data_IF_137186235176
#
_entry.id   IF_137186235176
#
_cell.length_a   1.000
_cell.length_b   1.000
_cell.length_c   1.000
_cell.angle_alpha   90.00
_cell.angle_beta   90.00
_cell.angle_gamma   90.00
#
_symmetry.space_group_name_H-M   'P 1'
#
loop_
_entity.id
_entity.type
_entity.pdbx_description
1 polymer ?
#
# COMPACT_ATOMS: atom_id res chain seq x y z
N UNK A 1 -43.10 -76.74 29.66
CA UNK A 1 -42.71 -77.91 29.47
C UNK A 1 -41.12 -77.67 29.40
N UNK A 2 -39.97 -77.39 30.04
CA UNK A 2 -39.19 -78.21 30.53
C UNK A 2 -38.01 -78.09 29.65
N UNK A 3 -37.01 -77.65 30.58
CA UNK A 3 -35.99 -77.99 31.48
C UNK A 3 -34.59 -77.36 31.03
N UNK A 4 -34.27 -76.52 32.29
CA UNK A 4 -32.92 -77.49 33.27
C UNK A 4 -31.23 -77.22 32.03
N UNK A 5 -30.82 -76.69 32.21
CA UNK A 5 -29.88 -76.78 33.63
C UNK A 5 -28.17 -76.14 33.84
N UNK A 6 -28.02 -75.27 34.74
CA UNK A 6 -26.59 -74.89 34.74
C UNK A 6 -26.03 -76.12 35.05
N UNK A 7 -24.20 -76.43 35.08
CA UNK A 7 -23.74 -75.57 35.94
C UNK A 7 -22.07 -75.05 35.24
N UNK A 8 -21.21 -74.75 36.48
CA UNK A 8 -20.10 -74.71 36.63
C UNK A 8 -18.65 -74.73 35.97
N UNK A 9 -17.92 -74.08 36.39
CA UNK A 9 -17.20 -73.78 37.71
C UNK A 9 -15.58 -73.12 37.51
N UNK A 10 -15.12 -72.40 38.26
CA UNK A 10 -14.07 -72.21 39.06
C UNK A 10 -12.71 -72.07 37.83
N UNK A 11 -11.98 -71.24 38.04
CA UNK A 11 -10.72 -70.46 38.96
C UNK A 11 -10.03 -69.30 38.78
N UNK A 12 -9.99 -68.32 39.41
CA UNK A 12 -8.68 -67.74 39.38
C UNK A 12 -7.47 -67.85 39.33
N UNK A 13 -5.92 -67.12 39.22
CA UNK A 13 -6.10 -66.04 39.39
C UNK A 13 -4.68 -66.32 38.87
N UNK A 14 -3.92 -64.99 38.31
CA UNK A 14 -2.68 -64.42 38.57
C UNK A 14 -2.00 -63.52 37.56
N UNK A 15 -1.21 -62.47 38.03
CA UNK A 15 -0.30 -62.31 38.30
C UNK A 15 0.44 -60.99 36.97
N UNK A 16 0.30 -59.55 36.69
CA UNK A 16 1.71 -59.06 37.10
C UNK A 16 2.25 -58.80 35.10
N UNK A 17 2.01 -58.03 34.26
CA UNK A 17 2.98 -56.78 34.08
C UNK A 17 2.63 -55.68 33.87
N UNK A 18 3.20 -54.64 34.40
CA UNK A 18 3.37 -53.16 33.91
C UNK A 18 4.45 -52.41 32.82
N UNK A 19 3.21 -52.00 31.78
CA UNK A 19 3.75 -51.35 31.31
C UNK A 19 3.93 -49.94 30.83
N UNK A 20 4.55 -48.87 31.16
CA UNK A 20 4.85 -47.36 30.80
C UNK A 20 4.40 -47.13 29.95
N UNK A 21 3.17 -46.54 29.44
CA UNK A 21 3.19 -46.00 27.78
C UNK A 21 3.11 -44.78 28.36
N UNK A 22 4.26 -43.96 27.93
CA UNK A 22 4.10 -42.51 28.28
C UNK A 22 3.11 -41.85 26.99
N UNK A 23 1.68 -41.60 26.95
CA UNK A 23 0.96 -40.70 26.42
C UNK A 23 1.53 -39.37 26.59
N UNK A 24 1.90 -38.67 24.93
CA UNK A 24 2.78 -37.34 24.79
C UNK A 24 1.14 -36.88 24.93
N UNK A 25 0.69 -36.30 25.94
CA UNK A 25 -0.42 -35.13 25.93
C UNK A 25 -0.25 -33.84 24.64
N UNK A 26 -0.85 -33.95 23.50
CA UNK A 26 -0.26 -33.00 22.51
C UNK A 26 -1.06 -31.72 23.53
N UNK A 27 -0.63 -30.61 23.87
CA UNK A 27 -0.60 -29.21 24.34
C UNK A 27 -1.47 -28.52 23.63
N UNK A 28 -2.79 -27.79 24.54
CA UNK A 28 -3.44 -27.05 23.48
C UNK A 28 -3.29 -25.94 23.39
N UNK A 29 -3.52 -25.82 21.76
CA UNK A 29 -2.57 -24.36 20.74
C UNK A 29 -3.45 -23.37 21.60
N UNK A 30 -1.88 -22.46 21.87
CA UNK A 30 -2.26 -21.21 22.89
C UNK A 30 -2.99 -20.03 21.65
N UNK A 31 -4.14 -19.77 22.15
CA UNK A 31 -5.31 -19.09 22.04
C UNK A 31 -4.69 -18.03 22.41
N UNK A 32 -3.65 -16.86 21.73
CA UNK A 32 -3.29 -15.87 22.10
C UNK A 32 -4.74 -14.88 22.80
N UNK A 33 -4.37 -14.57 23.38
CA UNK A 33 -5.31 -13.37 24.39
C UNK A 33 -4.91 -12.30 23.78
N UNK A 34 -5.32 -10.95 24.60
CA UNK A 34 -4.99 -9.60 24.07
C UNK A 34 -3.49 -9.16 24.70
N UNK A 35 -2.65 -10.47 24.21
CA UNK A 35 -1.15 -9.55 24.26
C UNK A 35 -0.80 -10.42 22.79
N UNK A 36 -1.20 -9.16 21.58
CA UNK A 36 -0.45 -10.47 20.26
C UNK A 36 1.00 -10.11 20.28
N UNK A 37 1.29 -11.25 19.69
CA UNK A 37 3.06 -11.56 18.81
C UNK A 37 3.59 -9.92 18.61
N UNK A 38 4.52 -9.71 18.65
CA UNK A 38 5.12 -8.85 17.67
C UNK A 38 5.62 -9.20 16.41
N UNK A 39 5.10 -8.27 15.25
CA UNK A 39 5.17 -8.81 13.77
C UNK A 39 4.82 -7.83 13.02
N UNK A 40 4.88 -7.08 13.23
CA UNK A 40 5.06 -5.70 12.32
C UNK A 40 5.92 -4.63 11.95
N UNK A 41 6.48 -4.63 11.42
CA UNK A 41 7.95 -3.60 11.10
C UNK A 41 7.43 -2.07 10.54
N UNK A 42 7.65 -1.25 10.82
CA UNK A 42 7.35 0.13 9.97
C UNK A 42 8.95 0.11 9.63
N UNK A 43 9.35 0.63 7.99
CA UNK A 43 10.47 0.66 8.04
C UNK A 43 10.73 1.86 6.98
N UNK A 44 11.11 3.42 7.61
CA UNK A 44 11.20 4.52 7.35
C UNK A 44 12.76 4.68 6.35
N UNK A 45 13.03 4.77 5.42
CA UNK A 45 14.26 4.67 4.62
C UNK A 45 14.26 6.71 4.34
N UNK A 46 15.30 6.80 5.80
CA UNK A 46 15.56 8.09 5.69
C UNK A 46 16.39 8.22 6.76
N UNK A 47 17.83 8.18 7.09
CA UNK A 47 18.66 8.30 7.83
C UNK A 47 19.17 10.28 7.20
N UNK A 48 19.81 10.83 8.12
CA UNK A 48 20.65 11.95 7.71
C UNK A 48 21.28 11.91 6.59
N UNK A 49 20.27 12.74 5.35
CA UNK A 49 21.05 12.86 3.98
C UNK A 49 22.02 14.04 4.37
N UNK A 50 23.07 13.84 4.38
CA UNK A 50 23.92 14.66 4.14
C UNK A 50 23.67 14.59 2.35
N UNK A 51 23.00 16.11 1.93
CA UNK A 51 23.47 16.68 0.62
C UNK A 51 23.03 15.36 -0.90
N UNK A 52 21.87 16.19 -1.20
CA UNK A 52 21.51 16.16 -2.81
C UNK A 52 22.27 15.01 -3.47
N UNK A 53 22.10 13.30 -3.31
CA UNK A 53 22.72 12.36 -3.75
C UNK A 53 22.08 12.00 -5.13
N UNK A 54 22.56 12.11 -6.19
CA UNK A 54 22.44 11.43 -7.43
C UNK A 54 22.70 10.19 -7.26
N UNK A 55 22.82 9.03 -6.39
CA UNK A 55 22.96 7.49 -5.91
C UNK A 55 22.42 7.08 -4.58
N UNK A 56 21.11 7.77 -4.37
CA UNK A 56 19.94 7.12 -3.48
C UNK A 56 19.66 5.86 -4.42
N UNK A 57 19.38 4.74 -3.55
CA UNK A 57 18.90 3.54 -4.17
C UNK A 57 17.33 4.06 -5.02
N UNK A 58 16.73 3.91 -5.84
CA UNK A 58 15.59 3.66 -6.25
C UNK A 58 14.24 3.18 -5.05
N UNK A 59 13.03 4.07 -4.53
CA UNK A 59 12.18 2.59 -3.38
C UNK A 59 11.89 1.75 -3.61
N UNK A 60 11.82 1.14 -5.18
CA UNK A 60 11.57 -0.01 -5.95
C UNK A 60 12.69 -1.06 -5.11
N UNK A 61 14.04 -0.86 -5.29
CA UNK A 61 15.16 -1.47 -4.97
C UNK A 61 15.36 -1.98 -3.67
N UNK A 62 14.87 -0.95 -2.51
CA UNK A 62 14.54 -0.85 -1.27
C UNK A 62 13.37 -1.87 -0.79
N UNK A 63 12.73 -1.70 -1.11
CA UNK A 63 11.38 -2.27 -1.21
C UNK A 63 11.76 -4.41 -1.65
N UNK A 64 12.26 -4.27 -2.78
CA UNK A 64 12.54 -5.48 -3.02
C UNK A 64 13.75 -6.51 -2.39
N UNK A 65 13.98 -5.52 -1.66
CA UNK A 65 15.39 -5.86 -0.06
C UNK A 65 14.45 -6.73 0.82
N UNK A 66 13.50 -6.16 1.04
CA UNK A 66 11.97 -6.08 2.19
C UNK A 66 11.72 -7.74 2.26
N UNK A 67 11.55 -7.66 0.50
CA UNK A 67 10.69 -8.78 -0.24
C UNK A 67 11.23 -10.10 0.36
N UNK A 68 12.61 -10.40 0.70
CA UNK A 68 13.61 -10.70 0.77
C UNK A 68 13.41 -11.68 2.23
N UNK A 69 12.95 -10.82 2.55
CA UNK A 69 12.38 -11.51 4.08
C UNK A 69 11.33 -11.74 4.52
N UNK A 70 10.19 -11.29 3.65
CA UNK A 70 8.92 -11.71 3.98
C UNK A 70 8.06 -11.39 2.61
N UNK A 71 7.09 -12.05 1.77
CA UNK A 71 6.66 -11.06 0.91
C UNK A 71 5.19 -10.49 1.18
N UNK A 72 4.60 -10.59 2.51
CA UNK A 72 3.80 -9.43 3.31
C UNK A 72 4.98 -8.11 3.36
N UNK A 73 4.87 -7.31 2.18
CA UNK A 73 5.85 -6.30 2.13
C UNK A 73 4.50 -5.43 1.40
N UNK A 74 4.14 -4.16 2.24
CA UNK A 74 3.10 -3.03 1.66
C UNK A 74 4.22 -1.38 1.82
N UNK A 75 3.94 -1.15 0.26
CA UNK A 75 5.09 0.28 0.32
C UNK A 75 4.04 1.29 0.80
N UNK A 76 4.85 2.47 1.77
CA UNK A 76 4.16 3.40 2.08
C UNK A 76 5.04 5.04 0.83
N UNK A 77 4.67 5.04 -0.01
CA UNK A 77 5.77 6.10 -0.98
C UNK A 77 5.32 6.98 -0.15
N UNK A 78 6.77 7.87 -0.17
CA UNK A 78 7.84 7.78 -1.15
C UNK A 78 8.99 7.20 -0.80
N UNK A 79 9.40 6.48 1.11
CA UNK A 79 10.54 6.40 1.59
C UNK A 79 9.75 5.72 2.72
N UNK A 80 8.96 4.77 2.97
CA UNK A 80 8.36 3.54 4.04
C UNK A 80 8.18 2.59 3.71
N UNK A 81 7.67 2.08 4.50
CA UNK A 81 7.25 0.60 3.95
C UNK A 81 6.84 -0.13 5.75
N UNK A 82 5.56 -0.97 5.30
CA UNK A 82 5.38 -2.04 6.67
C UNK A 82 5.68 -3.43 5.83
N UNK A 83 6.19 -4.48 6.88
CA UNK A 83 6.32 -5.56 6.66
C UNK A 83 5.46 -6.72 7.88
N UNK A 84 5.00 -7.53 7.55
CA UNK A 84 4.44 -8.56 8.16
C UNK A 84 5.44 -9.47 8.46
N UNK A 85 6.30 -9.54 9.29
CA UNK A 85 7.24 -10.56 9.33
C UNK A 85 6.90 -11.68 10.32
N UNK A 86 5.48 -12.48 10.27
CA UNK A 86 5.01 -13.17 11.43
C UNK A 86 5.89 -14.71 10.59
N UNK A 87 5.86 -14.90 9.34
CA UNK A 87 6.12 -15.97 8.79
C UNK A 87 7.44 -16.44 8.55
N UNK A 88 7.62 -14.94 8.78
CA UNK A 88 9.61 -14.86 8.79
C UNK A 88 10.36 -14.97 9.85
N UNK A 89 9.68 -15.49 10.83
CA UNK A 89 10.90 -15.43 12.48
C UNK A 89 11.41 -16.81 12.61
N UNK A 90 10.44 -17.82 12.26
CA UNK A 90 11.12 -19.40 12.14
C UNK A 90 11.94 -19.75 10.95
N UNK A 91 11.62 -18.80 9.80
CA UNK A 91 13.09 -18.77 8.91
C UNK A 91 14.01 -18.33 8.73
N UNK A 92 14.14 -17.08 9.54
CA UNK A 92 15.43 -16.98 10.46
C UNK A 92 15.93 -17.06 11.33
N UNK A 93 15.09 -17.79 12.12
CA UNK A 93 15.65 -17.92 13.88
C UNK A 93 15.65 -16.76 14.65
N UNK A 94 14.75 -15.80 14.30
CA UNK A 94 14.87 -14.60 14.98
C UNK A 94 13.87 -13.88 15.36
N UNK A 95 13.58 -13.31 16.84
CA UNK A 95 12.14 -12.41 16.87
C UNK A 95 12.30 -11.19 16.12
N UNK A 96 11.05 -10.45 16.20
CA UNK A 96 10.97 -9.34 15.09
C UNK A 96 11.75 -8.57 15.60
N UNK A 97 12.45 -7.89 16.83
CA UNK A 97 13.35 -7.32 16.82
C UNK A 97 15.15 -7.27 16.22
N UNK A 98 15.25 -8.90 16.43
CA UNK A 98 16.39 -8.96 15.64
C UNK A 98 16.23 -9.14 13.84
N UNK A 99 15.26 -9.31 13.73
CA UNK A 99 15.00 -9.07 12.28
C UNK A 99 15.03 -7.76 11.45
N UNK A 100 13.89 -6.75 12.32
CA UNK A 100 14.44 -5.57 12.18
C UNK A 100 16.06 -4.40 12.46
N UNK A 101 17.03 -5.46 13.48
CA UNK A 101 17.97 -4.86 13.08
C UNK A 101 19.21 -5.46 11.85
N UNK A 102 18.67 -6.49 11.49
CA UNK A 102 19.12 -7.28 10.57
C UNK A 102 19.02 -6.60 9.17
N UNK A 103 17.65 -6.23 8.86
CA UNK A 103 17.15 -5.54 7.84
C UNK A 103 18.16 -4.24 7.81
N UNK A 104 17.95 -3.65 9.04
CA UNK A 104 18.88 -2.04 9.17
C UNK A 104 19.86 -2.56 8.60
N UNK A 105 20.65 -3.01 8.88
CA UNK A 105 22.09 -3.45 8.46
C UNK A 105 22.44 -3.63 6.94
N UNK A 106 21.55 -4.84 6.89
CA UNK A 106 21.54 -4.96 4.98
C UNK A 106 20.93 -4.02 4.20
N UNK A 107 20.27 -2.81 4.78
CA UNK A 107 20.41 -1.28 4.08
C UNK A 107 21.08 -0.71 3.90
N UNK A 108 22.01 -0.17 5.31
CA UNK A 108 23.04 0.14 5.11
C UNK A 108 24.39 -0.32 4.32
N UNK A 109 24.78 -1.54 4.82
CA UNK A 109 25.87 -2.15 4.29
C UNK A 109 25.68 -2.56 2.26
N UNK A 110 24.22 -2.28 1.88
CA UNK A 110 24.19 -2.98 0.10
C UNK A 110 24.05 -1.25 -0.24
N UNK A 111 23.41 -0.39 0.69
CA UNK A 111 23.13 0.62 -0.62
C UNK A 111 23.50 1.79 0.39
N UNK A 112 24.36 2.28 1.33
CA UNK A 112 24.76 2.97 2.29
C UNK A 112 23.66 4.35 2.94
N UNK A 113 22.50 3.46 2.67
CA UNK A 113 21.21 4.56 3.58
C UNK A 113 20.76 3.68 4.46
N UNK A 114 20.77 4.61 6.07
CA UNK A 114 20.09 4.02 6.96
C UNK A 114 18.83 4.31 7.05
N UNK A 115 17.66 3.94 7.60
CA UNK A 115 16.39 3.34 7.77
C UNK A 115 16.36 3.34 9.48
N UNK A 116 14.90 4.18 9.90
CA UNK A 116 14.42 4.09 11.28
C UNK A 116 13.44 2.67 11.39
N UNK A 117 13.45 2.03 12.03
CA UNK A 117 12.85 0.72 11.97
C UNK A 117 11.36 0.94 13.56
N UNK A 118 10.06 0.87 13.42
CA UNK A 118 9.56 0.26 14.63
C UNK A 118 8.83 -0.38 14.73
N UNK A 119 8.80 -1.30 15.29
CA UNK A 119 8.58 -3.30 16.17
C UNK A 119 7.11 -3.16 16.63
N UNK A 120 5.89 -3.40 16.41
CA UNK A 120 5.29 -3.69 17.39
C UNK A 120 3.90 -4.65 16.90
N UNK A 121 3.08 -5.11 16.90
CA UNK A 121 1.62 -5.52 17.01
C UNK A 121 1.00 -5.51 16.02
N UNK A 122 0.74 -4.04 15.39
CA UNK A 122 -0.04 -3.63 14.69
C UNK A 122 0.64 -2.58 13.78
N UNK A 123 -0.10 -2.20 12.41
CA UNK A 123 1.04 -0.99 11.43
C UNK A 123 1.06 0.39 12.51
N UNK A 124 -0.29 0.49 13.27
CA UNK A 124 -0.38 2.26 13.89
C UNK A 124 0.99 2.41 14.88
N UNK A 125 0.96 0.99 15.99
CA UNK A 125 1.91 1.17 16.98
C UNK A 125 3.72 1.20 16.33
N UNK A 126 3.45 0.48 15.20
CA UNK A 126 4.95 0.15 14.80
C UNK A 126 5.17 1.82 14.03
N UNK A 127 4.44 2.01 13.57
CA UNK A 127 4.84 3.64 12.81
C UNK A 127 5.20 4.65 14.04
N UNK A 128 4.13 4.90 14.66
CA UNK A 128 4.24 5.37 16.38
C UNK A 128 5.89 5.14 16.50
N UNK A 129 5.76 3.85 16.82
CA UNK A 129 7.27 3.76 17.37
C UNK A 129 8.53 4.04 16.71
N UNK A 130 8.50 4.16 15.31
CA UNK A 130 9.60 4.27 14.38
C UNK A 130 9.86 6.39 14.73
N UNK A 131 8.42 6.56 14.63
CA UNK A 131 8.39 8.29 14.56
C UNK A 131 9.04 8.93 16.06
N UNK A 132 9.02 7.94 17.09
CA UNK A 132 9.64 8.45 18.33
C UNK A 132 10.84 8.40 18.69
N UNK A 133 11.41 7.52 17.93
CA UNK A 133 13.26 7.80 18.38
C UNK A 133 13.63 8.84 17.05
N UNK A 134 15.06 8.56 17.48
CA UNK A 134 16.27 9.24 16.87
C UNK A 134 16.43 8.48 15.59
N UNK A 135 16.51 9.11 14.20
CA UNK A 135 16.78 8.52 12.75
C UNK A 135 17.67 7.28 12.99
N UNK A 136 17.62 6.23 12.22
CA UNK A 136 18.43 5.43 12.16
C UNK A 136 18.14 4.35 13.69
N UNK A 137 17.15 5.01 14.12
CA UNK A 137 16.84 3.36 15.65
C UNK A 137 15.90 2.45 14.85
N UNK A 138 16.40 1.30 15.79
CA UNK A 138 15.21 0.15 16.20
C UNK A 138 14.44 0.58 17.27
N UNK A 139 13.21 0.63 17.07
CA UNK A 139 11.78 1.14 18.60
C UNK A 139 11.39 -0.42 18.49
N UNK A 140 11.19 -0.63 19.29
CA UNK A 140 9.93 -1.79 19.83
C UNK A 140 9.15 -1.14 20.79
N UNK A 141 7.93 -1.36 20.67
CA UNK A 141 6.90 -1.32 21.46
C UNK A 141 6.34 -2.32 21.86
N UNK A 142 6.31 -3.23 23.02
CA UNK A 142 5.49 -4.10 23.42
C UNK A 142 4.01 -3.92 23.62
N UNK A 143 3.73 -4.82 23.70
CA UNK A 143 2.28 -5.44 23.94
C UNK A 143 1.95 -4.47 25.78
N UNK A 144 2.50 -4.87 26.42
CA UNK A 144 2.58 -4.28 27.64
C UNK A 144 2.60 -2.76 28.29
N UNK A 145 3.13 -2.43 27.12
CA UNK A 145 3.77 -1.20 27.00
C UNK A 145 3.14 -0.20 26.10
N UNK A 146 1.82 -0.51 25.71
CA UNK A 146 1.17 0.18 24.60
C UNK A 146 0.70 1.22 25.09
N UNK A 147 -0.03 1.16 26.16
CA UNK A 147 -0.95 2.20 26.95
C UNK A 147 -0.01 3.62 27.54
N UNK A 148 1.36 2.88 28.31
CA UNK A 148 2.11 3.90 28.94
C UNK A 148 2.63 5.08 27.53
N UNK A 149 3.29 4.20 26.11
CA UNK A 149 3.84 4.46 24.93
C UNK A 149 2.75 5.45 24.68
N UNK A 150 1.85 5.92 24.87
CA UNK A 150 0.69 6.46 23.95
C UNK A 150 0.03 7.20 24.86
N UNK A 151 0.19 6.95 26.25
CA UNK A 151 -0.56 8.26 26.94
C UNK A 151 0.09 9.31 27.12
N UNK A 152 0.98 9.59 27.05
CA UNK A 152 2.14 11.29 26.89
C UNK A 152 1.90 11.79 25.68
N UNK A 153 1.69 10.70 24.32
CA UNK A 153 1.95 11.77 23.26
C UNK A 153 0.75 12.90 23.18
N UNK A 154 0.79 13.90 22.32
CA UNK A 154 0.38 14.45 22.05
C UNK A 154 -0.67 14.09 20.84
N UNK A 155 -2.16 14.53 21.15
CA UNK A 155 -2.99 13.83 20.29
C UNK A 155 -3.14 13.92 18.38
N UNK A 156 -2.20 15.15 18.36
CA UNK A 156 -1.53 15.45 16.79
C UNK A 156 -0.66 14.13 16.16
N UNK A 157 0.18 13.90 17.15
CA UNK A 157 0.92 12.57 16.99
C UNK A 157 0.44 11.07 16.41
N UNK A 158 -1.30 11.04 17.16
CA UNK A 158 -1.69 10.33 16.74
C UNK A 158 -1.65 9.92 15.05
N UNK A 159 -1.28 8.63 14.48
CA UNK A 159 -1.95 8.82 13.19
C UNK A 159 -3.15 9.01 12.61
N UNK A 160 -3.15 9.73 11.78
CA UNK A 160 -5.19 9.77 11.03
C UNK A 160 -5.66 10.88 11.70
N UNK A 161 -4.79 11.47 12.88
CA UNK A 161 -4.99 12.73 13.27
C UNK A 161 -4.81 14.09 12.46
N UNK A 162 -5.49 14.51 11.72
CA UNK A 162 -5.24 15.61 11.09
C UNK A 162 -4.96 17.21 11.91
N UNK A 163 -4.52 18.54 11.26
CA UNK A 163 -4.46 19.58 12.06
C UNK A 163 -5.40 20.48 12.13
N UNK A 164 -6.51 19.97 11.73
CA UNK A 164 -7.82 20.61 12.42
C UNK A 164 -8.45 19.48 13.33
N UNK A 165 -8.61 18.33 13.23
CA UNK A 165 -9.24 16.87 14.02
C UNK A 165 -8.52 17.45 15.35
N UNK A 166 -7.07 18.05 15.29
CA UNK A 166 -6.00 18.05 16.30
C UNK A 166 -6.38 19.15 17.48
N UNK A 167 -7.03 20.46 16.66
CA UNK A 167 -7.10 21.61 16.99
C UNK A 167 -8.54 21.80 18.01
N UNK A 168 -9.60 20.59 17.16
CA UNK A 168 -10.58 20.67 17.77
C UNK A 168 -10.74 19.49 18.62
N UNK A 169 -10.11 18.36 18.87
CA UNK A 169 -10.05 18.16 20.33
C UNK A 169 -9.59 18.77 21.32
N UNK A 170 -7.87 19.15 20.56
CA UNK A 170 -7.19 20.01 21.64
C UNK A 170 -8.53 21.46 22.46
N UNK A 171 -9.17 21.74 22.12
CA UNK A 171 -10.32 23.02 22.38
C UNK A 171 -11.32 22.32 23.36
N UNK A 172 -11.37 21.02 23.62
CA UNK A 172 -12.15 20.27 24.37
C UNK A 172 -11.37 19.69 25.29
N UNK A 173 -10.32 20.14 25.28
CA UNK A 173 -9.33 19.36 25.73
C UNK A 173 -8.75 17.83 25.99
N UNK A 174 -8.64 17.14 25.13
CA UNK A 174 -8.67 16.25 24.47
C UNK A 174 -7.24 16.21 23.94
N UNK A 175 -6.36 16.92 24.49
CA UNK A 175 -5.17 17.18 23.97
C UNK A 175 -3.91 16.08 23.74
N UNK A 176 -3.72 14.84 24.70
CA UNK A 176 -2.92 13.74 24.86
C UNK A 176 -3.71 12.67 23.84
N UNK A 177 -3.30 11.27 23.77
CA UNK A 177 -3.59 10.57 23.34
C UNK A 177 -4.46 9.45 24.20
N UNK A 178 -3.86 9.77 25.44
CA UNK A 178 -4.07 9.21 26.84
C UNK A 178 -5.53 9.65 26.93
N UNK A 179 -5.88 10.95 27.04
CA UNK A 179 -6.91 11.50 26.99
C UNK A 179 -8.17 11.47 26.45
N UNK A 180 -7.52 10.52 24.70
CA UNK A 180 -8.82 10.82 23.95
C UNK A 180 -8.92 8.98 24.08
N UNK A 181 -8.23 8.06 24.54
CA UNK A 181 -8.17 6.96 25.09
C UNK A 181 -9.35 6.72 26.40
N UNK A 182 -9.21 7.52 27.60
CA UNK A 182 -9.93 7.66 28.50
C UNK A 182 -11.37 8.42 28.08
N UNK A 183 -11.54 8.73 27.24
CA UNK A 183 -12.66 9.21 26.72
C UNK A 183 -14.47 8.85 26.50
N UNK A 184 -15.11 9.36 26.82
CA UNK A 184 -16.91 8.73 26.87
C UNK A 184 -16.80 8.42 25.48
N UNK A 185 -17.32 7.59 24.61
CA UNK A 185 -17.43 7.28 23.33
C UNK A 185 -18.70 8.35 22.87
N UNK A 186 -19.29 8.36 24.07
CA UNK A 186 -20.29 9.55 23.12
C UNK A 186 -19.72 10.90 23.01
N UNK A 187 -19.28 11.46 23.95
CA UNK A 187 -18.38 12.59 23.38
C UNK A 187 -17.43 12.89 22.42
N UNK A 188 -16.70 11.60 22.04
CA UNK A 188 -15.70 11.44 20.76
C UNK A 188 -16.76 11.61 19.40
N UNK A 189 -17.89 11.13 19.83
CA UNK A 189 -18.77 11.01 18.13
C UNK A 189 -19.70 12.13 18.14
N UNK A 190 -20.08 12.92 19.24
CA UNK A 190 -20.20 14.56 19.23
C UNK A 190 -19.80 15.11 18.48
N UNK A 191 -18.34 14.93 18.73
CA UNK A 191 -17.26 16.26 18.28
C UNK A 191 -16.74 15.05 16.96
N UNK A 192 -16.36 14.24 16.67
CA UNK A 192 -15.56 13.87 15.37
C UNK A 192 -16.76 12.69 14.46
N UNK A 193 -18.10 13.02 14.81
CA UNK A 193 -19.29 11.91 14.20
C UNK A 193 -19.30 10.62 14.96
N UNK A 194 -19.53 9.75 14.83
CA UNK A 194 -20.00 8.21 15.01
C UNK A 194 -18.72 7.02 14.46
N UNK A 195 -18.56 7.32 13.32
CA UNK A 195 -17.60 6.42 12.71
C UNK A 195 -15.62 6.82 12.88
N UNK A 196 -15.90 8.03 13.14
CA UNK A 196 -14.40 8.38 13.14
C UNK A 196 -13.75 8.65 14.92
N UNK A 197 -14.89 9.12 15.58
CA UNK A 197 -14.76 8.86 17.12
C UNK A 197 -14.81 7.42 17.75
N UNK A 198 -15.15 6.29 16.70
CA UNK A 198 -15.31 5.62 17.68
C UNK A 198 -13.18 4.47 17.38
N UNK A 199 -13.45 5.09 15.76
CA UNK A 199 -12.10 4.44 15.35
C UNK A 199 -11.08 5.26 16.03
N UNK A 200 -10.98 6.63 16.36
CA UNK A 200 -10.04 7.29 16.72
C UNK A 200 -9.68 6.47 18.19
N UNK A 201 -10.78 6.33 19.11
CA UNK A 201 -10.70 5.69 20.27
C UNK A 201 -9.72 4.34 20.34
N UNK A 202 -10.12 3.68 19.21
CA UNK A 202 -9.59 2.24 19.02
C UNK A 202 -7.71 2.52 18.92
N UNK A 203 -7.97 3.40 18.30
CA UNK A 203 -6.27 4.06 17.84
C UNK A 203 -5.55 4.43 19.14
N UNK A 204 -6.46 5.33 19.94
CA UNK A 204 -5.97 5.92 21.09
C UNK A 204 -5.47 5.08 22.16
N UNK A 205 -6.30 3.61 22.38
CA UNK A 205 -5.88 2.42 22.97
C UNK A 205 -4.83 1.80 22.49
N UNK A 206 -4.53 1.83 21.09
CA UNK A 206 -3.31 1.20 20.34
C UNK A 206 -3.90 -0.15 19.73
N UNK A 207 -5.57 0.19 19.42
CA UNK A 207 -6.13 -1.00 18.43
C UNK A 207 -6.29 -0.84 17.52
N UNK A 208 -5.56 -1.22 16.20
CA UNK A 208 -5.65 -1.18 14.82
C UNK A 208 -5.87 -2.82 14.12
N UNK A 209 -6.69 -3.32 13.48
CA UNK A 209 -7.08 -4.48 12.90
C UNK A 209 -6.86 -4.43 11.57
N UNK A 210 -6.03 -3.01 11.22
CA UNK A 210 -5.82 -3.09 9.49
C UNK A 210 -4.71 -4.17 9.69
N UNK A 211 -4.69 -5.01 8.58
CA UNK A 211 -3.54 -5.98 8.02
C UNK A 211 -2.79 -4.95 7.07
N UNK A 212 -1.14 -5.49 7.02
CA UNK A 212 -0.78 -5.24 5.87
C UNK A 212 -0.80 -5.85 4.87
N UNK A 213 -0.85 -5.46 3.83
CA UNK A 213 -1.34 -5.64 2.52
C UNK A 213 -0.38 -5.65 1.76
N UNK A 214 0.68 -7.10 1.36
CA UNK A 214 1.07 -6.55 0.22
C UNK A 214 0.97 -5.54 -0.59
N UNK A 215 1.76 -5.49 -1.32
CA UNK A 215 1.45 -4.16 -2.40
C UNK A 215 0.66 -5.29 -3.89
N UNK A 216 -0.18 -5.12 -3.55
CA UNK A 216 -1.15 -5.14 -4.81
C UNK A 216 -0.69 -4.33 -6.13
N UNK A 217 -0.44 -4.79 -7.37
CA UNK A 217 0.18 -3.43 -7.98
C UNK A 217 -1.12 -2.26 -8.03
N UNK A 218 -0.72 -1.04 -7.72
CA UNK A 218 -1.66 -0.58 -7.91
C UNK A 218 -3.06 -0.24 -8.58
N UNK A 219 -4.37 -0.23 -8.42
CA UNK A 219 -5.39 -0.71 -8.90
C UNK A 219 -6.08 0.50 -9.81
N UNK A 220 -5.11 1.84 -9.91
CA UNK A 220 -5.05 2.83 -10.82
C UNK A 220 -3.68 3.43 -10.91
N UNK A 221 -3.52 4.32 -11.69
CA UNK A 221 -2.49 5.23 -11.74
C UNK A 221 -3.18 6.24 -12.51
N UNK A 222 -2.69 8.08 -12.03
CA UNK A 222 -3.39 8.90 -12.66
C UNK A 222 -2.27 10.19 -13.27
N UNK A 223 -2.64 11.04 -14.06
CA UNK A 223 -1.81 11.64 -14.50
C UNK A 223 -2.81 13.48 -14.73
N UNK A 224 -2.49 14.32 -14.26
CA UNK A 224 -3.01 15.54 -14.33
C UNK A 224 -2.13 16.85 -14.65
N UNK A 225 -3.32 17.32 -16.33
CA UNK A 225 -2.55 18.31 -17.20
C UNK A 225 -3.21 19.97 -16.67
N UNK A 226 -2.58 20.35 -15.54
CA UNK A 226 -3.33 21.98 -15.46
C UNK A 226 -2.69 23.15 -16.26
N UNK A 227 -3.62 24.24 -17.30
CA UNK A 227 -3.50 24.48 -18.21
C UNK A 227 -2.96 26.11 -17.23
N UNK A 228 -2.07 26.54 -17.42
CA UNK A 228 -1.78 28.07 -16.89
C UNK A 228 -2.42 29.06 -16.78
N UNK A 229 -3.67 29.05 -17.89
CA UNK A 229 -4.86 29.78 -17.93
C UNK A 229 -6.17 29.20 -18.43
N UNK A 230 -7.33 29.41 -18.06
CA UNK A 230 -8.28 28.61 -18.55
C UNK A 230 -8.45 28.37 -20.10
N UNK A 231 -8.28 27.22 -20.65
CA UNK A 231 -8.25 26.70 -21.80
C UNK A 231 -9.33 26.34 -22.43
N UNK A 232 -9.65 27.42 -23.55
CA UNK A 232 -10.74 27.24 -24.43
C UNK A 232 -10.14 26.25 -25.79
N UNK A 233 -9.10 26.85 -26.12
CA UNK A 233 -8.86 25.43 -27.39
C UNK A 233 -9.04 24.01 -27.32
N UNK A 234 -9.96 23.51 -28.26
CA UNK A 234 -9.59 21.99 -28.33
C UNK A 234 -8.72 20.94 -28.66
N UNK A 235 -7.59 21.67 -29.75
CA UNK A 235 -6.59 21.15 -29.80
C UNK A 235 -4.98 21.25 -28.97
N UNK A 236 -5.27 22.30 -27.96
CA UNK A 236 -4.47 22.20 -26.86
C UNK A 236 -5.03 21.37 -25.69
N UNK A 237 -6.13 21.27 -25.83
CA UNK A 237 -6.91 20.24 -24.43
C UNK A 237 -6.64 18.57 -24.95
N UNK A 238 -6.79 18.38 -26.62
CA UNK A 238 -6.06 17.37 -27.20
C UNK A 238 -4.99 17.09 -26.93
N UNK A 239 -3.96 17.94 -27.06
CA UNK A 239 -2.39 17.77 -27.02
C UNK A 239 -1.98 17.61 -25.51
N UNK A 240 -2.53 17.86 -24.81
CA UNK A 240 -2.66 17.87 -23.02
C UNK A 240 -3.06 16.30 -23.01
N UNK A 241 -4.25 15.77 -23.25
CA UNK A 241 -4.62 14.49 -23.31
C UNK A 241 -3.57 13.76 -24.02
N UNK A 242 -2.61 13.56 -24.68
CA UNK A 242 -1.17 13.35 -25.55
C UNK A 242 -0.78 12.83 -24.76
N UNK A 243 -0.17 13.84 -24.18
CA UNK A 243 0.73 13.94 -23.14
C UNK A 243 0.55 13.03 -22.00
N UNK A 244 -0.78 12.98 -21.02
CA UNK A 244 -1.06 12.31 -20.14
C UNK A 244 -1.16 10.59 -20.64
N UNK A 245 -1.95 10.60 -21.76
CA UNK A 245 -1.37 9.22 -22.07
C UNK A 245 -0.18 8.28 -22.81
N UNK A 246 0.70 9.14 -22.75
CA UNK A 246 1.82 8.97 -23.20
C UNK A 246 2.58 8.50 -21.69
N UNK A 247 2.24 9.89 -20.69
CA UNK A 247 2.92 9.22 -19.62
C UNK A 247 2.58 7.81 -18.66
N UNK A 248 1.01 7.75 -19.16
CA UNK A 248 0.18 7.21 -18.39
C UNK A 248 0.68 5.98 -19.27
N UNK A 249 0.86 5.50 -20.33
CA UNK A 249 1.51 4.13 -20.99
C UNK A 249 2.88 4.26 -20.66
N UNK A 250 3.57 5.14 -20.97
CA UNK A 250 5.21 4.54 -20.04
C UNK A 250 5.34 4.13 -19.01
N UNK A 251 4.40 4.89 -17.91
CA UNK A 251 4.82 4.24 -16.52
C UNK A 251 3.87 2.82 -16.01
N UNK A 252 2.93 2.29 -16.92
CA UNK A 252 2.08 1.36 -16.99
C UNK A 252 3.23 0.27 -17.55
N UNK A 253 3.80 0.26 -18.55
CA UNK A 253 4.78 -0.43 -19.37
C UNK A 253 5.95 -0.60 -18.31
N UNK A 254 6.53 0.11 -17.93
CA UNK A 254 7.51 0.21 -17.23
C UNK A 254 6.65 -1.18 -15.91
N UNK A 255 5.82 -0.45 -15.97
CA UNK A 255 5.68 -1.56 -14.32
C UNK A 255 4.97 -2.73 -14.49
N UNK A 256 5.29 -3.05 -15.90
CA UNK A 256 4.67 -4.24 -16.24
C UNK A 256 3.37 -4.17 -16.36
N UNK A 257 2.35 -2.96 -16.27
CA UNK A 257 0.52 -3.68 -16.26
C UNK A 257 0.27 -2.54 -17.09
N UNK A 258 -0.96 -3.16 -17.58
CA UNK A 258 -2.19 -2.69 -18.15
C UNK A 258 -3.28 -2.82 -17.73
N UNK A 259 -4.22 -1.62 -18.39
CA UNK A 259 -5.37 -0.93 -18.07
C UNK A 259 -6.80 -1.60 -18.40
N UNK A 260 -7.55 -1.65 -17.89
CA UNK A 260 -8.86 -2.59 -18.44
C UNK A 260 -9.97 -0.97 -18.49
N UNK A 261 -10.16 0.00 -17.64
CA UNK A 261 -10.32 0.90 -17.84
C UNK A 261 -9.47 2.53 -17.80
N UNK A 262 -10.65 3.67 -18.60
CA UNK A 262 -9.61 4.75 -18.46
C UNK A 262 -10.92 5.97 -17.98
N UNK A 263 -10.71 6.59 -17.12
CA UNK A 263 -11.46 7.95 -16.56
C UNK A 263 -10.58 8.92 -16.85
N UNK A 264 -11.59 10.37 -17.40
CA UNK A 264 -10.98 11.50 -17.97
C UNK A 264 -12.12 12.46 -16.94
N UNK A 265 -11.14 13.24 -16.38
CA UNK A 265 -12.08 14.37 -15.32
C UNK A 265 -11.48 15.17 -15.91
N UNK A 266 -12.40 16.26 -16.45
CA UNK A 266 -11.70 17.31 -16.65
C UNK A 266 -13.05 18.46 -15.36
N UNK A 267 -12.00 19.57 -15.37
CA UNK A 267 -12.05 20.70 -14.18
C UNK A 267 -12.27 21.91 -15.14
N UNK A 268 -13.65 22.62 -14.33
CA UNK A 268 -13.17 23.66 -15.65
C UNK A 268 -13.47 24.66 -14.52
N UNK A 269 -13.32 26.56 -15.06
CA UNK A 269 -13.06 27.69 -14.16
C UNK A 269 -13.78 27.99 -12.91
N UNK A 270 -15.14 27.34 -13.46
CA UNK A 270 -16.47 27.72 -12.25
C UNK A 270 -16.13 26.36 -10.73
N UNK A 271 -14.94 25.85 -11.56
CA UNK A 271 -14.70 24.41 -9.98
C UNK A 271 -15.45 23.51 -10.46
N UNK A 272 -16.41 23.87 -11.14
CA UNK A 272 -17.34 21.94 -11.62
C UNK A 272 -15.94 21.12 -12.11
N UNK A 273 -17.06 20.36 -11.93
CA UNK A 273 -15.63 18.69 -12.23
C UNK A 273 -16.85 17.60 -13.09
N UNK A 274 -16.43 17.44 -14.24
CA UNK A 274 -17.18 16.25 -15.03
C UNK A 274 -16.23 15.07 -15.60
N UNK A 275 -16.59 14.17 -15.01
CA UNK A 275 -16.04 13.14 -14.88
C UNK A 275 -16.38 11.90 -16.05
N UNK A 276 -15.76 10.92 -17.19
CA UNK A 276 -15.94 10.51 -17.66
C UNK A 276 -15.55 8.77 -17.66
N UNK A 277 -15.82 7.41 -17.32
CA UNK A 277 -15.11 6.50 -17.36
C UNK A 277 -15.37 5.82 -19.18
N UNK A 278 -14.46 4.98 -19.31
CA UNK A 278 -14.36 4.38 -20.88
C UNK A 278 -13.90 2.79 -20.13
N UNK A 279 -14.75 1.49 -20.36
CA UNK A 279 -13.82 0.52 -20.48
C UNK A 279 -13.32 -0.01 -21.92
N UNK A 280 -12.14 0.06 -21.89
CA UNK A 280 -10.89 -0.69 -22.99
C UNK A 280 -11.62 -1.74 -23.75
N UNK A 281 -11.48 -1.92 -24.85
CA UNK A 281 -12.29 -3.41 -25.80
C UNK A 281 -10.79 -4.00 -25.28
N UNK A 282 -9.43 -3.98 -25.32
CA UNK A 282 -8.93 -4.86 -24.50
C UNK A 282 -7.81 -4.38 -23.31
N UNK A 283 -7.58 -4.83 -21.71
CA UNK A 283 -6.10 -4.60 -20.88
C UNK A 283 -5.36 -3.81 -22.15
N UNK A 284 -5.01 -2.59 -22.04
CA UNK A 284 -3.87 -1.86 -22.86
C UNK A 284 -3.22 -0.85 -22.12
N UNK A 285 -1.56 -0.86 -22.07
CA UNK A 285 -1.07 0.19 -22.17
C UNK A 285 -0.17 0.88 -23.09
N UNK A 286 -0.93 0.56 -24.17
CA UNK A 286 -0.87 1.12 -25.68
C UNK A 286 -1.10 2.92 -25.66
N UNK A 287 -0.37 4.08 -25.85
CA UNK A 287 -0.40 4.97 -26.36
C UNK A 287 -1.57 5.45 -26.94
N UNK A 288 -1.20 5.09 -28.39
CA UNK A 288 -2.28 5.41 -29.01
C UNK A 288 -3.73 4.48 -28.85
N UNK A 289 -3.96 3.39 -28.09
CA UNK A 289 -4.88 3.37 -27.66
C UNK A 289 -5.60 3.74 -26.60
N UNK A 290 -4.76 4.19 -25.80
CA UNK A 290 -5.38 5.23 -24.56
C UNK A 290 -5.61 6.29 -25.08
N UNK A 291 -4.77 7.01 -26.14
CA UNK A 291 -5.06 8.26 -26.29
C UNK A 291 -6.47 8.33 -27.35
N UNK A 292 -6.76 7.27 -28.32
CA UNK A 292 -8.20 7.57 -28.92
C UNK A 292 -8.93 7.11 -27.94
N UNK A 293 -8.94 6.13 -26.72
CA UNK A 293 -9.69 5.99 -25.68
C UNK A 293 -10.17 7.80 -24.91
N UNK A 294 -9.28 8.35 -24.79
CA UNK A 294 -9.42 9.94 -23.92
C UNK A 294 -10.13 10.95 -24.83
N UNK A 295 -9.56 10.71 -26.32
CA UNK A 295 -10.14 11.49 -27.37
C UNK A 295 -11.50 11.47 -27.36
N UNK A 296 -12.02 10.33 -27.62
CA UNK A 296 -13.05 9.95 -27.58
C UNK A 296 -14.12 10.59 -26.68
N UNK A 297 -13.38 10.56 -25.29
CA UNK A 297 -14.38 10.29 -24.22
C UNK A 297 -14.27 12.23 -24.04
N UNK A 298 -13.69 13.30 -24.44
CA UNK A 298 -13.35 14.47 -24.48
C UNK A 298 -14.33 14.52 -25.65
N UNK A 299 -13.99 14.47 -26.98
CA UNK A 299 -14.77 14.64 -27.82
C UNK A 299 -16.17 14.50 -27.61
N UNK A 300 -17.22 13.47 -26.95
CA UNK A 300 -18.78 13.08 -26.02
C UNK A 300 -18.92 13.86 -25.26
N UNK A 301 -17.69 15.04 -24.79
CA UNK A 301 -18.40 16.22 -24.05
C UNK A 301 -18.98 17.25 -24.62
N UNK A 302 -18.66 17.63 -25.65
CA UNK A 302 -19.34 18.63 -25.74
C UNK A 302 -18.42 19.95 -26.30
N UNK A 303 -17.22 20.29 -25.57
CA UNK A 303 -16.84 21.34 -25.09
C UNK A 303 -16.43 22.50 -25.79
N UNK A 304 -17.53 23.30 -26.42
CA UNK A 304 -17.09 24.12 -27.42
C UNK A 304 -16.75 25.19 -26.97
N UNK A 305 -17.16 25.92 -25.87
CA UNK A 305 -16.98 26.88 -25.16
C UNK A 305 -16.29 26.89 -23.93
N UNK A 306 -16.04 25.76 -23.40
CA UNK A 306 -15.96 25.12 -21.70
C UNK A 306 -14.09 25.66 -21.53
N UNK A 307 -14.27 26.75 -20.64
CA UNK A 307 -13.06 27.13 -19.97
C UNK A 307 -12.62 26.09 -18.92
N UNK A 308 -12.04 25.06 -19.52
CA UNK A 308 -10.92 24.16 -18.62
C UNK A 308 -9.59 24.59 -18.05
N UNK A 309 -9.90 24.17 -16.79
CA UNK A 309 -8.62 24.67 -16.11
C UNK A 309 -7.65 23.16 -15.99
N UNK A 310 -7.86 22.23 -15.57
CA UNK A 310 -6.97 20.87 -16.07
C UNK A 310 -7.91 19.61 -16.42
N UNK A 311 -7.25 18.63 -16.63
CA UNK A 311 -7.76 17.55 -17.23
C UNK A 311 -7.01 16.33 -16.57
N UNK A 312 -7.23 15.16 -16.26
CA UNK A 312 -6.93 14.53 -15.16
C UNK A 312 -7.25 13.33 -16.01
N UNK A 313 -6.02 12.52 -16.83
CA UNK A 313 -6.50 11.06 -17.49
C UNK A 313 -5.80 9.87 -15.98
N UNK A 314 -7.17 8.82 -15.93
CA UNK A 314 -6.35 8.10 -14.97
C UNK A 314 -6.88 6.96 -15.52
N UNK A 315 -6.13 5.70 -15.47
CA UNK A 315 -6.16 4.46 -16.15
C UNK A 315 -6.44 3.31 -14.72
N UNK A 316 -7.42 2.92 -15.04
CA UNK A 316 -8.37 1.65 -13.87
C UNK A 316 -8.18 0.39 -13.83
N UNK A 317 -8.27 -0.60 -12.79
CA UNK A 317 -8.70 -1.75 -13.20
C UNK A 317 -7.33 -2.06 -13.72
N UNK A 318 -6.02 -1.55 -12.85
CA UNK A 318 -4.74 -2.23 -13.50
C UNK A 318 -4.13 -3.49 -13.38
N UNK A 319 -3.46 -4.73 -14.03
CA UNK A 319 -3.33 -5.53 -14.19
C UNK A 319 -2.07 -5.99 -14.86
N UNK A 320 -1.47 -7.25 -14.23
CA UNK A 320 -0.08 -7.59 -14.36
C UNK A 320 -0.27 -7.86 -16.13
N UNK A 321 0.51 -7.27 -17.22
CA UNK A 321 0.69 -7.52 -18.86
C UNK A 321 0.83 -8.67 -18.98
N UNK A 322 1.14 -9.30 -18.08
CA UNK A 322 1.57 -11.27 -18.62
C UNK A 322 0.04 -11.81 -18.28
N UNK A 323 -0.86 -11.12 -17.33
CA UNK A 323 -2.20 -11.86 -17.52
C UNK A 323 -2.98 -11.38 -18.32
N UNK A 324 -2.89 -10.58 -19.12
CA UNK A 324 -4.05 -9.62 -20.00
C UNK A 324 -3.73 -11.02 -21.51
N UNK A 325 -4.82 -11.20 -21.95
CA UNK A 325 -5.40 -12.26 -23.03
C UNK A 325 -4.74 -10.74 -23.82
N UNK A 326 -4.00 -10.59 -24.61
CA UNK A 326 -3.71 -9.98 -25.99
C UNK A 326 -4.39 -10.69 -27.38
N UNK A 327 -5.20 -9.82 -27.60
CA UNK A 327 -5.67 -10.70 -28.88
C UNK A 327 -4.18 -10.66 -29.90
N UNK A 328 -4.07 -11.10 -31.00
CA UNK A 328 -3.04 -11.00 -31.78
C UNK A 328 -3.36 -10.51 -33.05
N UNK A 329 -3.09 -8.86 -32.87
CA UNK A 329 -3.74 -8.38 -33.67
C UNK A 329 -2.85 -8.77 -35.50
N UNK A 330 -3.74 -8.94 -36.54
CA UNK A 330 -3.20 -9.51 -37.99
C UNK A 330 -2.11 -7.86 -38.57
N UNK A 331 -2.71 -7.14 -37.87
CA UNK A 331 -2.12 -5.50 -38.95
C UNK A 331 -1.10 -5.00 -38.56
N UNK A 332 -0.13 -4.86 -39.39
CA UNK A 332 1.64 -5.13 -39.37
C UNK A 332 1.82 -3.45 -38.65
N UNK A 333 0.67 -2.62 -39.20
CA UNK A 333 0.98 -1.22 -38.39
C UNK A 333 1.02 -0.87 -36.94
N UNK A 334 0.06 -1.87 -36.51
CA UNK A 334 0.07 -2.03 -34.92
C UNK A 334 1.25 -2.97 -33.99
N UNK A 335 1.84 -3.50 -34.92
CA UNK A 335 2.89 -4.54 -34.14
C UNK A 335 3.99 -3.00 -34.41
N UNK A 336 4.13 -2.79 -35.58
CA UNK A 336 5.36 -1.55 -35.95
C UNK A 336 4.90 -0.37 -35.58
N UNK A 337 4.16 0.00 -34.72
CA UNK A 337 3.65 1.19 -33.68
C UNK A 337 3.80 0.59 -32.73
N UNK A 338 4.03 -0.88 -31.62
CA UNK A 338 4.54 -1.21 -30.50
C UNK A 338 5.74 -1.12 -30.51
N UNK A 339 6.12 -1.63 -31.53
CA UNK A 339 7.93 -1.84 -31.44
C UNK A 339 8.51 -0.35 -31.59
N UNK A 340 7.88 0.66 -32.18
CA UNK A 340 8.28 2.37 -32.09
C UNK A 340 8.36 2.62 -30.19
N UNK A 341 7.38 2.10 -29.93
CA UNK A 341 7.04 2.25 -28.63
C UNK A 341 7.88 2.10 -27.60
N UNK A 342 8.28 0.80 -27.63
CA UNK A 342 9.13 0.05 -27.02
C UNK A 342 10.57 0.29 -27.20
N UNK A 343 11.35 0.81 -28.15
CA UNK A 343 12.50 1.45 -28.49
C UNK A 343 12.37 3.47 -27.81
N UNK A 344 11.55 3.90 -27.81
CA UNK A 344 10.81 5.25 -27.33
C UNK A 344 11.15 4.63 -25.40
N UNK A 345 10.80 4.13 -25.27
CA UNK A 345 10.37 3.68 -23.92
C UNK A 345 12.24 3.11 -23.33
N UNK A 346 12.82 2.75 -24.15
CA UNK A 346 14.30 1.98 -23.66
C UNK A 346 15.07 3.72 -23.86
N UNK A 347 14.95 4.45 -24.85
CA UNK A 347 15.50 5.74 -25.07
C UNK A 347 14.80 6.41 -23.67
N UNK A 348 14.04 6.52 -23.41
CA UNK A 348 13.48 7.58 -21.90
C UNK A 348 14.53 6.61 -21.03
N UNK A 349 14.58 5.60 -20.94
CA UNK A 349 14.99 4.62 -19.69
C UNK A 349 16.66 5.30 -19.65
N UNK A 350 17.02 5.15 -20.53
CA UNK A 350 18.58 5.60 -20.64
C UNK A 350 19.03 6.88 -20.69
N UNK A 351 18.25 7.98 -21.33
CA UNK A 351 18.65 9.12 -21.78
C UNK A 351 17.63 10.38 -20.90
N UNK A 352 16.84 9.75 -20.11
CA UNK A 352 15.56 10.76 -19.57
C UNK A 352 14.60 10.70 -20.18
N UNK A 353 13.12 11.31 -19.49
CA UNK A 353 11.93 11.55 -19.96
C UNK A 353 11.71 12.02 -21.15
N UNK A 354 12.66 13.07 -21.65
CA UNK A 354 12.63 14.36 -22.82
C UNK A 354 13.13 13.72 -23.86
N UNK A 355 13.92 12.22 -23.76
CA UNK A 355 14.57 11.55 -25.22
C UNK A 355 13.25 11.30 -26.11
N UNK A 356 12.37 10.83 -25.98
CA UNK A 356 11.21 11.10 -27.38
C UNK A 356 9.87 10.89 -26.71
N UNK A 357 9.35 11.64 -27.44
CA UNK A 357 7.70 11.58 -27.38
C UNK A 357 6.67 11.94 -28.56
N UNK A 358 5.54 11.34 -28.19
CA UNK A 358 4.87 11.68 -29.72
C UNK A 358 4.87 12.57 -30.83
N UNK A 359 5.16 12.47 -31.87
CA UNK A 359 5.49 13.89 -32.93
C UNK A 359 3.62 14.65 -32.53
N UNK A 360 2.71 14.47 -32.50
CA UNK A 360 1.70 15.41 -32.23
C UNK A 360 2.10 15.94 -30.67
N UNK A 361 3.01 16.04 -29.83
CA UNK A 361 3.17 16.88 -28.98
C UNK A 361 4.31 17.94 -29.36
N UNK A 362 4.99 17.96 -30.94
CA UNK A 362 5.67 19.02 -31.61
C UNK A 362 5.26 19.91 -32.35
N UNK A 363 4.96 21.31 -32.09
CA UNK A 363 4.64 22.31 -32.69
C UNK A 363 5.05 21.76 -34.30
N UNK A 364 4.10 21.83 -34.93
CA UNK A 364 4.39 21.49 -36.59
C UNK A 364 5.27 23.55 -36.61
N UNK A 365 6.42 23.55 -36.82
CA UNK A 365 7.07 24.45 -37.53
C UNK A 365 6.49 25.51 -38.38
#
# INVERSE_FOLDING_TARGET
MSGSSEPGGHSEPSEHSEHSGHGEQGGPGEQGGPGGQLRVLYVHFGGRVRQVDEDRPEFSVLLGLLARFTPVVQALPPDAALADVRGALRYFDRDAPGLARLIRLRVLALYDTDCTVGVAVNPLLARMAAHSGPPGAVRVVHPEETAGFLAGKPVAALHGVGPVTARTLCSYGLDTVGRVAGAPPATLQRILGAKTGRLLRERARGIDPTPVVPDEPARSESSEFRFDRDEIDPAERRRALLTLADELGFRMRTGGQVARALTLTVRYADRSVTTRTRTLAEPTAHTPALTAAAYAMHDGLGLQRARVRAVTLRAEELMPAELASLQLSLDPREEKARRAEAAADRARLRFGAAAAHPAGLFDAA
#
